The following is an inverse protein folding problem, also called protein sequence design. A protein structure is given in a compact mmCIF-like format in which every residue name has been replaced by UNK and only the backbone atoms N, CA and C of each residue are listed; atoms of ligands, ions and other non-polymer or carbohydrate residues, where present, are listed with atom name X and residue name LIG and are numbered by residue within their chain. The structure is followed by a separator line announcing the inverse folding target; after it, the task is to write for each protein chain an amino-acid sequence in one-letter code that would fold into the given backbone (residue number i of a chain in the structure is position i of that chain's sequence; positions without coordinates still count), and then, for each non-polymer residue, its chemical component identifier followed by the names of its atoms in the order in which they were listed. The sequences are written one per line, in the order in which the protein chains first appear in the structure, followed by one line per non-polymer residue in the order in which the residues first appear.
data_IF_597470261665
#
_entry.id   IF_597470261665
#
_cell.length_a   1.000
_cell.length_b   1.000
_cell.length_c   1.000
_cell.angle_alpha   90.00
_cell.angle_beta   90.00
_cell.angle_gamma   90.00
#
_symmetry.space_group_name_H-M   'P 1'
#
loop_
_entity.id
_entity.type
_entity.pdbx_description
1 polymer ?
#
# COMPACT_ATOMS: atom_id res chain seq x y z
N UNK A 1 -51.09 24.79 -34.04
CA UNK A 1 -49.59 24.55 -33.35
C UNK A 1 -49.25 23.42 -32.70
N UNK A 2 -48.63 22.73 -32.71
CA UNK A 2 -48.33 21.46 -31.86
C UNK A 2 -48.07 22.07 -30.51
N UNK A 3 -48.61 20.82 -29.78
CA UNK A 3 -48.54 20.76 -27.97
C UNK A 3 -46.62 20.29 -27.75
N UNK A 4 -46.06 20.71 -27.00
CA UNK A 4 -44.83 20.08 -26.45
C UNK A 4 -45.24 20.01 -24.90
N UNK A 5 -45.21 18.87 -24.65
CA UNK A 5 -45.43 18.02 -22.74
C UNK A 5 -44.25 18.05 -22.94
N UNK A 6 -43.43 19.25 -22.04
CA UNK A 6 -42.33 18.51 -21.20
C UNK A 6 -42.10 17.21 -20.36
N UNK A 7 -41.59 16.20 -20.67
CA UNK A 7 -41.55 15.19 -19.76
C UNK A 7 -40.36 15.10 -18.72
N UNK A 8 -40.51 15.62 -17.62
CA UNK A 8 -39.18 15.57 -16.32
C UNK A 8 -38.82 13.94 -15.90
N UNK A 9 -38.00 13.50 -16.24
CA UNK A 9 -36.77 12.14 -15.99
C UNK A 9 -36.87 12.39 -14.72
N UNK A 10 -37.36 11.55 -13.94
CA UNK A 10 -36.97 11.29 -11.96
C UNK A 10 -36.00 10.01 -12.49
N UNK A 11 -34.74 10.06 -12.31
CA UNK A 11 -34.14 9.30 -11.75
C UNK A 11 -34.48 8.29 -10.62
N UNK A 12 -34.81 6.80 -11.45
CA UNK A 12 -35.34 6.04 -10.31
C UNK A 12 -34.36 5.35 -9.54
N UNK A 13 -34.19 5.41 -8.46
CA UNK A 13 -33.33 5.24 -7.05
C UNK A 13 -33.83 4.09 -6.51
N UNK A 14 -33.10 2.75 -6.71
CA UNK A 14 -33.82 1.91 -6.40
C UNK A 14 -33.09 1.41 -4.59
N UNK A 15 -33.90 1.74 -3.89
CA UNK A 15 -33.13 1.41 -2.53
C UNK A 15 -33.87 0.01 -1.76
N UNK A 16 -32.97 -0.97 -1.49
CA UNK A 16 -33.20 -1.85 -0.86
C UNK A 16 -33.17 -1.56 0.56
N UNK A 17 -33.96 -1.67 1.59
CA UNK A 17 -34.81 -1.50 2.66
C UNK A 17 -34.98 -3.02 2.79
N UNK A 18 -34.51 -4.07 3.84
CA UNK A 18 -34.43 -5.13 4.21
C UNK A 18 -35.46 -4.42 5.32
N UNK A 19 -36.68 -5.29 5.32
CA UNK A 19 -37.49 -5.28 6.26
C UNK A 19 -37.72 -6.73 7.28
N UNK A 20 -37.37 -6.72 8.44
CA UNK A 20 -37.71 -7.39 9.35
C UNK A 20 -39.01 -7.48 10.33
N UNK A 21 -39.84 -8.44 10.44
CA UNK A 21 -40.65 -8.42 11.41
C UNK A 21 -40.25 -7.81 12.66
N UNK A 22 -40.94 -6.88 13.90
CA UNK A 22 -40.68 -6.51 14.65
C UNK A 22 -41.11 -7.93 15.98
N UNK A 23 -40.40 -8.48 16.46
CA UNK A 23 -40.81 -9.24 17.76
C UNK A 23 -40.57 -8.50 18.85
N UNK A 24 -41.14 -8.23 19.77
CA UNK A 24 -41.22 -7.06 21.07
C UNK A 24 -40.68 -7.99 22.18
N UNK A 25 -39.44 -8.13 22.53
CA UNK A 25 -39.31 -8.47 23.46
C UNK A 25 -37.69 -9.38 24.26
N UNK A 26 -36.50 -8.73 23.96
CA UNK A 26 -35.87 -9.17 25.39
C UNK A 26 -34.75 -7.97 24.96
N UNK A 27 -34.50 -7.78 26.59
CA UNK A 27 -33.16 -7.07 27.08
C UNK A 27 -31.60 -7.20 26.75
N UNK A 28 -30.98 -7.29 25.37
CA UNK A 28 -30.10 -7.30 25.36
C UNK A 28 -28.85 -6.05 24.36
N UNK A 29 -27.99 -5.40 25.27
CA UNK A 29 -27.55 -4.42 24.46
C UNK A 29 -26.66 -4.23 23.52
N UNK A 30 -27.53 -4.67 22.47
CA UNK A 30 -27.30 -4.90 20.86
C UNK A 30 -26.71 -3.45 20.51
N UNK A 31 -25.01 -3.24 20.69
CA UNK A 31 -24.41 -2.49 19.97
C UNK A 31 -24.32 -2.85 18.65
N UNK A 32 -25.86 -2.48 17.67
CA UNK A 32 -25.65 -2.74 16.31
C UNK A 32 -25.01 -2.38 15.55
N UNK A 33 -23.86 -2.88 15.41
CA UNK A 33 -22.94 -2.76 14.01
C UNK A 33 -23.95 -2.47 12.87
N UNK A 34 -24.03 -1.08 12.82
CA UNK A 34 -25.03 -0.60 11.41
C UNK A 34 -24.05 -0.89 10.31
N UNK A 35 -24.91 -2.20 9.68
CA UNK A 35 -24.50 -2.95 8.32
C UNK A 35 -24.15 -1.68 7.44
N UNK A 36 -22.76 -1.18 7.27
CA UNK A 36 -22.79 0.00 6.30
C UNK A 36 -23.13 -0.74 5.06
N UNK A 37 -23.83 0.60 4.80
CA UNK A 37 -24.44 0.28 3.33
C UNK A 37 -23.10 0.20 1.81
N UNK A 38 -23.14 -0.77 1.27
CA UNK A 38 -21.83 -1.12 -0.04
C UNK A 38 -22.90 -0.34 -0.92
N UNK A 39 -23.11 0.17 -1.59
CA UNK A 39 -23.80 0.82 -3.01
C UNK A 39 -23.64 0.31 -4.42
N UNK A 40 -24.14 -0.39 -5.38
CA UNK A 40 -23.44 -0.47 -6.35
C UNK A 40 -24.56 0.54 -7.07
N UNK A 41 -23.44 0.85 -7.83
CA UNK A 41 -23.79 2.46 -8.96
C UNK A 41 -23.90 2.26 -10.10
N UNK A 42 -23.06 0.97 -11.00
CA UNK A 42 -23.24 0.71 -12.28
C UNK A 42 -22.97 -1.14 -12.30
N UNK A 43 -23.53 -1.40 -13.20
CA UNK A 43 -23.77 -2.94 -13.65
C UNK A 43 -24.13 -3.10 -14.85
N UNK A 44 -23.82 -3.95 -15.93
CA UNK A 44 -24.96 -4.53 -16.50
C UNK A 44 -25.48 -5.36 -16.85
N UNK A 45 -25.45 -6.42 -15.52
CA UNK A 45 -26.20 -7.37 -15.64
C UNK A 45 -26.16 -7.65 -13.90
N UNK A 46 -27.11 -8.57 -13.66
CA UNK A 46 -27.26 -9.30 -12.29
C UNK A 46 -27.37 -10.69 -12.66
N UNK A 47 -26.96 -11.71 -11.94
CA UNK A 47 -27.28 -12.96 -12.06
C UNK A 47 -27.26 -13.36 -10.09
N UNK A 48 -28.74 -13.82 -9.97
CA UNK A 48 -28.25 -15.20 -8.67
C UNK A 48 -27.87 -16.97 -9.14
N UNK A 49 -27.42 -17.10 -8.09
CA UNK A 49 -27.18 -18.26 -8.25
C UNK A 49 -26.27 -19.01 -7.13
N UNK A 50 -25.53 -20.12 -7.13
CA UNK A 50 -24.69 -20.80 -5.98
C UNK A 50 -23.35 -21.07 -6.42
N UNK A 51 -22.23 -20.86 -5.97
CA UNK A 51 -20.90 -20.98 -6.05
C UNK A 51 -20.32 -21.13 -4.81
N UNK A 52 -19.02 -21.90 -5.22
CA UNK A 52 -18.17 -22.28 -3.98
C UNK A 52 -17.31 -21.29 -3.65
N UNK A 53 -17.84 -20.99 -2.62
CA UNK A 53 -16.74 -19.67 -1.86
C UNK A 53 -15.55 -19.75 -1.81
N UNK A 54 -14.43 -19.00 -1.82
CA UNK A 54 -13.47 -19.12 -2.24
C UNK A 54 -12.61 -19.49 -1.09
N UNK A 55 -13.20 -18.98 0.07
CA UNK A 55 -12.43 -19.49 1.93
C UNK A 55 -12.85 -20.47 2.07
N UNK A 56 -13.78 -20.84 2.21
CA UNK A 56 -14.55 -22.52 3.08
C UNK A 56 -14.87 -23.13 2.11
N UNK A 57 -14.51 -22.98 1.02
CA UNK A 57 -14.81 -23.76 -0.70
C UNK A 57 -16.57 -24.83 -0.55
N UNK A 58 -17.69 -24.38 0.41
CA UNK A 58 -19.20 -24.86 0.73
C UNK A 58 -19.85 -23.84 -0.64
N UNK A 59 -20.95 -24.65 -0.81
CA UNK A 59 -21.51 -24.32 -1.84
C UNK A 59 -22.44 -23.22 -0.97
N UNK A 60 -22.62 -21.92 -1.33
CA UNK A 60 -23.34 -20.78 -0.75
C UNK A 60 -23.95 -20.40 -1.95
N UNK A 61 -25.30 -19.73 -1.47
CA UNK A 61 -25.96 -18.97 -2.80
C UNK A 61 -25.48 -17.39 -3.37
N UNK A 62 -25.07 -16.74 -3.74
CA UNK A 62 -24.60 -15.94 -4.90
C UNK A 62 -25.33 -14.98 -5.15
N UNK A 63 -24.84 -13.39 -4.77
CA UNK A 63 -25.40 -12.66 -6.05
C UNK A 63 -24.12 -12.18 -6.87
N UNK A 64 -24.34 -12.08 -8.03
CA UNK A 64 -23.29 -11.88 -9.05
C UNK A 64 -23.34 -10.69 -9.85
N UNK A 65 -22.63 -10.09 -10.11
CA UNK A 65 -23.06 -8.36 -11.09
C UNK A 65 -21.51 -8.55 -11.85
N UNK A 66 -22.27 -7.86 -13.09
CA UNK A 66 -21.15 -7.71 -14.22
C UNK A 66 -20.63 -7.00 -14.95
N UNK A 67 -20.28 -6.48 -15.94
CA UNK A 67 -20.05 -5.60 -17.01
C UNK A 67 -20.32 -3.92 -16.38
N UNK A 68 -18.60 -3.74 -16.50
CA UNK A 68 -18.15 -2.29 -15.72
C UNK A 68 -18.89 -1.62 -14.52
N UNK A 69 -18.48 -2.91 -13.44
CA UNK A 69 -19.15 -2.58 -12.03
C UNK A 69 -18.51 -1.82 -11.23
N UNK A 70 -19.05 -0.98 -10.50
CA UNK A 70 -18.40 0.02 -9.58
C UNK A 70 -19.70 -0.10 -8.54
N UNK A 71 -18.60 -0.10 -7.20
CA UNK A 71 -19.57 -0.12 -5.32
C UNK A 71 -18.74 0.73 -5.03
N UNK A 72 -19.86 1.52 -4.68
CA UNK A 72 -19.28 2.82 -3.48
C UNK A 72 -19.72 1.94 -2.08
N UNK A 73 -18.23 1.79 -1.15
CA UNK A 73 -18.51 2.09 0.58
C UNK A 73 -17.78 2.89 0.94
N UNK A 74 -18.63 3.72 2.02
CA UNK A 74 -18.02 5.06 2.53
C UNK A 74 -17.46 5.93 1.43
N UNK A 75 -15.87 6.55 1.83
CA UNK A 75 -15.66 6.58 0.70
C UNK A 75 -14.47 6.13 -0.39
N UNK A 76 -15.24 5.08 0.15
CA UNK A 76 -14.30 3.83 -1.27
C UNK A 76 -15.01 3.81 -2.30
N UNK A 77 -14.35 3.58 -4.03
CA UNK A 77 -14.83 3.39 -4.99
C UNK A 77 -13.83 2.42 -5.66
N UNK A 78 -14.99 0.80 -5.45
CA UNK A 78 -14.98 -0.02 -5.74
C UNK A 78 -14.44 -0.07 -7.44
N UNK A 79 -14.26 -0.64 -8.39
CA UNK A 79 -14.61 -0.69 -9.79
C UNK A 79 -13.67 -2.45 -10.19
N UNK A 80 -14.68 -3.08 -11.02
CA UNK A 80 -14.10 -4.51 -11.80
C UNK A 80 -14.74 -4.90 -12.78
N UNK A 81 -14.82 -5.72 -13.10
CA UNK A 81 -15.18 -6.66 -14.59
C UNK A 81 -16.30 -7.57 -13.95
N UNK A 82 -16.37 -8.21 -12.66
CA UNK A 82 -17.35 -9.04 -12.32
C UNK A 82 -17.14 -8.85 -10.74
N UNK A 83 -18.18 -8.87 -9.76
CA UNK A 83 -18.17 -9.38 -8.66
C UNK A 83 -19.54 -10.08 -8.00
N UNK A 84 -19.19 -10.62 -6.58
CA UNK A 84 -19.56 -12.05 -6.68
C UNK A 84 -20.21 -12.03 -5.02
N UNK A 85 -20.87 -11.64 -4.65
CA UNK A 85 -21.44 -11.63 -3.18
C UNK A 85 -21.69 -13.05 -2.89
N UNK A 86 -20.85 -13.80 -1.70
CA UNK A 86 -21.11 -14.66 -0.87
C UNK A 86 -22.23 -14.34 0.75
N UNK A 87 -23.34 -14.75 0.19
CA UNK A 87 -24.42 -14.49 1.39
C UNK A 87 -23.97 -15.51 2.58
N UNK A 88 -23.24 -16.72 3.20
CA UNK A 88 -23.33 -16.96 4.07
C UNK A 88 -21.76 -16.10 4.62
N UNK A 89 -20.41 -16.27 3.81
CA UNK A 89 -18.80 -15.89 4.51
C UNK A 89 -19.20 -14.52 4.45
N UNK A 90 -20.15 -13.79 3.65
CA UNK A 90 -20.20 -12.29 4.04
C UNK A 90 -18.87 -11.67 3.09
N UNK A 91 -18.58 -12.34 2.25
CA UNK A 91 -17.04 -11.56 1.47
C UNK A 91 -17.90 -11.52 -0.19
N UNK A 92 -17.16 -10.52 -1.01
CA UNK A 92 -17.19 -10.37 -2.01
C UNK A 92 -15.80 -10.34 -2.89
N UNK A 93 -16.47 -11.39 -3.79
CA UNK A 93 -14.94 -12.11 -4.86
C UNK A 93 -14.91 -10.84 -5.79
N UNK A 94 -13.78 -10.41 -6.27
CA UNK A 94 -13.81 -9.15 -7.45
C UNK A 94 -12.48 -9.18 -8.04
N UNK A 95 -13.25 -9.45 -9.84
CA UNK A 95 -12.49 -10.21 -10.66
C UNK A 95 -12.31 -9.36 -11.68
N UNK A 96 -11.28 -8.87 -13.02
CA UNK A 96 -10.91 -8.11 -13.95
C UNK A 96 -11.10 -7.04 -13.61
N UNK A 97 -9.52 -6.09 -13.92
CA UNK A 97 -9.02 -5.09 -13.46
C UNK A 97 -9.71 -3.81 -12.55
N UNK A 98 -9.56 -4.91 -11.35
CA UNK A 98 -9.80 -4.34 -9.78
C UNK A 98 -9.46 -2.90 -9.71
N UNK A 99 -9.63 -2.23 -9.45
CA UNK A 99 -9.36 -0.45 -8.68
C UNK A 99 -9.83 -0.24 -7.68
N UNK A 100 -9.35 0.19 -6.65
CA UNK A 100 -9.72 1.23 -5.31
C UNK A 100 -9.55 2.16 -5.20
N UNK A 101 -10.22 3.03 -5.49
CA UNK A 101 -10.11 4.15 -4.97
C UNK A 101 -10.59 4.85 -3.84
N UNK A 102 -9.31 5.50 -2.94
CA UNK A 102 -9.49 5.89 -1.98
C UNK A 102 -9.05 7.46 -1.24
N UNK A 103 -9.70 8.23 -0.83
CA UNK A 103 -8.76 9.42 -0.86
C UNK A 103 -7.60 9.43 -0.55
N UNK A 104 -7.32 8.63 0.34
CA UNK A 104 -5.64 8.27 0.92
C UNK A 104 -4.66 7.81 -0.60
N UNK A 105 -5.75 7.12 -1.21
CA UNK A 105 -4.48 5.74 -2.52
C UNK A 105 -5.61 5.46 -3.53
N UNK A 106 -4.95 5.25 -4.65
CA UNK A 106 -4.88 4.36 -5.61
C UNK A 106 -5.14 3.31 -5.66
N UNK A 107 -5.18 2.41 -5.91
CA UNK A 107 -4.25 0.77 -6.17
C UNK A 107 -5.66 0.07 -6.75
N UNK A 108 -4.83 -0.67 -7.72
CA UNK A 108 -5.06 -2.11 -8.68
C UNK A 108 -4.21 -3.63 -8.69
N UNK A 109 -5.10 -4.24 -9.27
CA UNK A 109 -4.80 -5.41 -9.00
C UNK A 109 -5.67 -6.00 -10.14
N UNK A 110 -5.37 -7.44 -10.25
CA UNK A 110 -6.17 -7.91 -11.29
C UNK A 110 -7.63 -8.57 -10.95
N UNK A 111 -7.40 -8.63 -9.47
CA UNK A 111 -8.54 -9.90 -8.52
C UNK A 111 -8.18 -9.38 -7.30
N UNK A 112 -9.27 -9.49 -6.37
CA UNK A 112 -9.35 -9.63 -4.37
C UNK A 112 -10.50 -10.28 -3.82
N UNK A 113 -10.28 -10.52 -2.79
CA UNK A 113 -11.43 -10.21 -2.25
C UNK A 113 -11.89 -9.15 -1.24
N UNK A 114 -13.37 -8.80 -1.14
CA UNK A 114 -13.53 -7.73 -0.19
C UNK A 114 -14.34 -8.12 0.87
N UNK A 115 -13.78 -7.86 2.20
CA UNK A 115 -15.03 -8.44 3.41
C UNK A 115 -15.36 -6.70 3.56
N UNK A 116 -16.71 -6.95 3.88
CA UNK A 116 -17.62 -5.51 4.45
C UNK A 116 -17.50 -5.43 5.48
N UNK A 117 -18.04 -6.39 6.59
CA UNK A 117 -18.45 -6.29 7.72
C UNK A 117 -17.14 -6.26 8.78
N UNK A 118 -15.42 -5.85 7.80
CA UNK A 118 -14.43 -5.30 8.26
C UNK A 118 -13.77 -4.50 7.81
N UNK A 119 -14.34 -3.94 6.99
CA UNK A 119 -13.91 -3.28 5.21
C UNK A 119 -12.23 -3.39 5.43
N UNK A 120 -11.96 -4.96 5.20
CA UNK A 120 -10.94 -5.17 4.65
C UNK A 120 -10.69 -5.98 2.95
N UNK A 121 -9.46 -5.86 2.39
CA UNK A 121 -9.52 -6.17 1.09
C UNK A 121 -8.33 -6.88 0.83
N UNK A 122 -8.18 -8.17 0.39
CA UNK A 122 -7.02 -8.54 0.03
C UNK A 122 -6.80 -9.08 -1.91
N UNK A 123 -5.99 -8.11 -2.13
CA UNK A 123 -5.97 -8.20 -3.27
C UNK A 123 -4.70 -8.98 -3.71
N UNK A 124 -4.38 -9.76 -5.28
CA UNK A 124 -3.73 -10.25 -6.36
C UNK A 124 -3.74 -10.62 -7.27
N UNK A 125 -2.21 -10.40 -7.64
CA UNK A 125 -1.68 -10.58 -8.83
C UNK A 125 -1.85 -8.75 -9.62
N UNK A 126 -0.65 -8.83 -9.64
CA UNK A 126 -0.01 -7.62 -9.97
C UNK A 126 -0.69 -6.21 -9.41
N UNK A 127 -0.13 -6.21 -8.09
CA UNK A 127 -0.92 -5.50 -7.25
C UNK A 127 0.39 -4.31 -7.19
N UNK A 128 -0.75 -2.93 -7.49
CA UNK A 128 -0.09 -1.65 -8.30
C UNK A 128 -0.60 -0.44 -7.65
N UNK A 129 0.10 0.29 -7.05
CA UNK A 129 -0.64 1.66 -6.57
C UNK A 129 0.34 3.06 -6.35
N UNK A 130 -0.54 4.05 -5.50
CA UNK A 130 -0.24 4.84 -5.14
C UNK A 130 -0.51 5.29 -3.62
N UNK A 131 -0.01 6.15 -3.20
CA UNK A 131 -0.20 7.13 -1.60
C UNK A 131 -1.05 8.30 -2.97
N UNK A 132 -1.96 8.78 -2.12
CA UNK A 132 -2.11 10.42 -2.78
C UNK A 132 -1.44 11.55 -2.59
N UNK A 133 -1.12 11.46 -0.94
CA UNK A 133 -0.47 12.69 -0.14
C UNK A 133 0.95 12.30 -0.49
N UNK A 134 1.50 11.40 -0.21
CA UNK A 134 3.09 10.91 -0.23
C UNK A 134 3.32 11.27 -1.76
N UNK A 135 2.46 10.89 -3.04
CA UNK A 135 2.82 10.23 -4.20
C UNK A 135 4.15 8.84 -3.58
N UNK A 136 3.97 8.26 -2.45
CA UNK A 136 4.26 7.00 -2.56
C UNK A 136 3.80 5.66 -3.46
N UNK A 137 4.58 5.27 -5.07
CA UNK A 137 4.17 4.43 -5.63
C UNK A 137 4.86 2.92 -5.07
N UNK A 138 4.39 1.71 -5.55
CA UNK A 138 4.26 0.84 -4.87
C UNK A 138 4.08 -0.66 -5.64
N UNK A 139 4.56 -1.62 -6.16
CA UNK A 139 4.09 -2.49 -6.51
C UNK A 139 4.25 -4.19 -5.42
N UNK A 140 3.83 -5.22 -5.41
CA UNK A 140 3.68 -6.09 -5.05
C UNK A 140 2.77 -7.77 -5.36
N UNK A 141 3.23 -8.73 -5.33
CA UNK A 141 2.37 -9.77 -5.60
C UNK A 141 0.93 -9.88 -5.01
N UNK A 142 0.99 -9.68 -4.08
CA UNK A 142 -0.20 -9.33 -3.11
C UNK A 142 -0.36 -8.28 -1.97
N UNK A 143 -1.44 -7.63 -1.40
CA UNK A 143 -1.55 -6.76 -0.67
C UNK A 143 -3.13 -6.85 0.50
N UNK A 144 -2.54 -7.04 1.29
CA UNK A 144 -3.95 -6.52 2.72
C UNK A 144 -4.44 -4.87 2.80
N UNK A 145 -5.42 -4.82 2.52
CA UNK A 145 -5.86 -3.47 2.98
C UNK A 145 -6.74 -3.45 4.61
N UNK A 146 -6.32 -2.41 4.96
CA UNK A 146 -7.11 -2.48 6.61
C UNK A 146 -7.71 -0.92 6.22
N UNK A 147 -8.86 -0.88 5.77
CA UNK A 147 -9.31 0.68 6.04
C UNK A 147 -10.01 1.26 7.36
N UNK A 148 -10.25 0.62 8.37
CA UNK A 148 -10.75 0.86 9.72
C UNK A 148 -9.06 1.49 10.57
N UNK A 149 -8.18 0.50 10.09
CA UNK A 149 -6.74 1.31 10.88
C UNK A 149 -6.01 1.69 10.12
N UNK A 150 -6.27 2.11 8.84
CA UNK A 150 -5.59 3.03 7.57
C UNK A 150 -4.41 2.17 7.41
N UNK A 151 -4.37 1.12 6.95
CA UNK A 151 -3.12 0.45 6.65
C UNK A 151 -3.19 -0.57 5.72
N UNK A 152 -2.20 -0.34 4.98
CA UNK A 152 -1.17 -0.88 3.91
C UNK A 152 -0.26 -2.16 4.02
N UNK A 153 -0.88 -3.54 3.83
CA UNK A 153 0.29 -4.39 3.54
C UNK A 153 0.55 -4.95 2.58
N UNK A 154 2.05 -4.57 1.56
CA UNK A 154 2.53 -5.38 0.66
C UNK A 154 3.33 -6.82 0.78
N UNK A 155 3.05 -7.83 0.43
CA UNK A 155 3.42 -8.84 0.48
C UNK A 155 3.69 -9.32 -0.58
N UNK A 156 5.60 -10.19 -0.90
CA UNK A 156 5.77 -10.90 -2.02
C UNK A 156 6.11 -9.91 -3.01
N UNK A 157 7.43 -9.97 -3.12
CA UNK A 157 8.66 -8.43 -4.29
C UNK A 157 8.27 -7.61 -4.08
N UNK A 158 8.05 -7.39 -2.63
CA UNK A 158 7.22 -5.62 -2.64
C UNK A 158 8.30 -5.16 -2.76
N UNK A 159 8.42 -3.81 -2.94
CA UNK A 159 9.22 -2.47 -4.12
C UNK A 159 8.30 -1.20 -3.54
N UNK A 160 8.87 -0.20 -2.68
CA UNK A 160 7.94 0.95 -2.93
C UNK A 160 9.52 2.50 -3.37
N UNK A 161 8.59 3.40 -4.19
CA UNK A 161 9.07 4.42 -4.39
C UNK A 161 8.62 5.45 -3.75
N UNK A 162 9.62 6.23 -3.27
CA UNK A 162 9.49 8.16 -3.33
C UNK A 162 10.72 8.67 -3.61
N UNK A 163 10.29 9.54 -4.42
CA UNK A 163 11.09 10.58 -5.28
C UNK A 163 12.40 9.69 -6.20
N UNK A 164 13.78 9.88 -5.62
CA UNK A 164 14.73 8.83 -5.86
C UNK A 164 15.16 8.23 -5.15
N UNK A 165 13.95 7.25 -3.90
CA UNK A 165 14.72 6.56 -2.96
C UNK A 165 13.56 5.14 -3.65
N UNK A 166 14.15 3.76 -3.54
CA UNK A 166 14.14 2.65 -3.41
C UNK A 166 14.07 1.48 -2.04
N UNK A 167 12.62 1.40 -1.77
CA UNK A 167 12.35 0.57 -0.43
C UNK A 167 11.47 -1.03 -1.17
N UNK A 168 12.65 -2.10 -0.84
CA UNK A 168 12.12 -3.21 -1.07
C UNK A 168 12.54 -4.40 0.40
N UNK A 169 11.70 -5.38 0.08
CA UNK A 169 11.86 -6.31 1.08
C UNK A 169 10.48 -7.16 0.85
N UNK A 170 10.54 -8.60 1.87
CA UNK A 170 9.45 -9.56 1.77
C UNK A 170 7.88 -9.15 2.10
N UNK A 171 7.75 -7.86 3.10
CA UNK A 171 7.11 -7.45 3.56
C UNK A 171 6.72 -5.93 3.88
N UNK A 172 6.36 -4.90 2.78
CA UNK A 172 6.27 -3.25 3.43
C UNK A 172 4.84 -3.12 3.51
N UNK A 173 5.14 -2.90 5.04
CA UNK A 173 3.52 -2.41 5.64
C UNK A 173 3.74 -0.49 5.66
N UNK A 174 2.44 -0.08 4.77
CA UNK A 174 1.88 1.74 5.19
C UNK A 174 1.55 1.78 6.34
N UNK A 175 1.71 2.54 7.10
CA UNK A 175 0.85 3.04 7.84
C UNK A 175 0.63 4.61 7.75
N UNK A 176 -0.84 4.92 7.22
CA UNK A 176 -1.77 6.19 7.23
C UNK A 176 -1.98 6.56 8.26
N UNK A 177 -2.14 8.13 8.70
CA UNK A 177 -2.61 8.86 9.59
C UNK A 177 -4.17 9.07 9.02
N UNK A 178 -4.90 8.78 11.18
CA UNK A 178 -6.48 9.04 10.96
C UNK A 178 -6.55 10.43 10.51
N UNK A 179 -7.43 11.08 9.20
CA UNK A 179 -7.97 11.57 8.81
C UNK A 179 -6.61 12.64 7.67
N UNK A 180 -5.96 12.84 8.36
CA UNK A 180 -4.87 13.65 7.33
C UNK A 180 -4.02 13.21 6.12
N UNK A 181 -4.64 12.00 5.88
CA UNK A 181 -4.57 11.15 4.97
C UNK A 181 -2.95 10.72 4.09
N UNK A 182 -1.98 11.00 4.92
CA UNK A 182 -0.51 10.85 5.22
C UNK A 182 0.26 9.71 5.25
N UNK A 183 1.35 9.45 5.20
CA UNK A 183 2.02 8.17 5.34
C UNK A 183 2.66 9.09 6.80
N UNK A 184 2.27 8.11 8.22
CA UNK A 184 3.10 7.85 9.38
C UNK A 184 4.76 7.71 9.59
N UNK A 185 4.35 5.95 9.32
CA UNK A 185 5.37 4.87 9.01
C UNK A 185 5.37 3.94 8.04
N UNK A 186 6.03 3.74 7.31
CA UNK A 186 7.13 2.80 6.68
C UNK A 186 7.56 1.55 7.35
N UNK A 187 7.09 0.21 8.15
CA UNK A 187 7.62 -1.35 8.46
C UNK A 187 8.39 -1.98 7.29
N UNK A 188 9.12 -2.29 7.21
CA UNK A 188 10.05 -3.25 5.99
C UNK A 188 9.94 -4.65 7.00
N UNK A 189 10.37 -5.75 6.63
CA UNK A 189 10.21 -7.09 7.44
C UNK A 189 10.67 -7.97 6.67
N UNK A 190 11.73 -8.87 6.52
CA UNK A 190 12.40 -9.63 5.55
C UNK A 190 13.40 -8.95 4.75
N UNK A 191 14.69 -9.22 4.75
CA UNK A 191 15.59 -7.80 3.90
C UNK A 191 15.48 -7.07 3.10
N UNK A 192 15.06 -6.41 4.35
CA UNK A 192 14.90 -5.04 4.40
C UNK A 192 15.90 -4.37 3.66
N UNK A 193 15.45 -3.43 2.88
CA UNK A 193 16.94 -3.04 1.86
C UNK A 193 16.21 -1.07 1.20
N UNK A 194 16.75 0.01 1.51
CA UNK A 194 17.11 1.42 1.32
C UNK A 194 17.88 1.37 0.54
N UNK A 195 17.53 1.82 -0.99
CA UNK A 195 18.48 2.69 -1.50
C UNK A 195 18.35 3.76 -1.86
N UNK A 196 19.27 4.77 -1.46
CA UNK A 196 18.70 6.48 -2.12
C UNK A 196 19.74 7.08 -2.47
N UNK A 197 19.42 8.34 -3.06
CA UNK A 197 21.07 9.32 -3.82
C UNK A 197 21.27 10.64 -2.78
N UNK A 198 22.35 10.41 -2.56
CA UNK A 198 22.25 11.74 -2.28
C UNK A 198 22.45 13.41 -2.96
N UNK A 199 21.72 14.56 -2.61
CA UNK A 199 21.50 15.47 -2.93
C UNK A 199 22.96 15.75 -3.56
N UNK A 200 23.73 16.02 -3.35
CA UNK A 200 25.33 16.38 -4.66
C UNK A 200 25.89 15.39 -4.92
N UNK A 201 25.17 14.19 -5.51
CA UNK A 201 25.53 13.00 -5.89
C UNK A 201 25.03 13.42 -7.67
N UNK A 202 25.62 13.56 -8.28
CA UNK A 202 25.64 14.05 -9.97
C UNK A 202 26.12 12.60 -10.44
N UNK A 203 26.11 11.67 -10.64
CA UNK A 203 26.38 10.15 -10.82
C UNK A 203 24.89 9.76 -10.62
N UNK A 204 24.11 9.41 -11.59
CA UNK A 204 23.15 8.39 -11.28
C UNK A 204 23.27 7.02 -10.91
N UNK A 205 24.25 6.57 -11.31
CA UNK A 205 24.61 4.88 -10.96
C UNK A 205 24.48 4.70 -9.34
N UNK A 206 25.20 5.99 -8.56
CA UNK A 206 25.20 5.51 -7.30
C UNK A 206 24.34 5.74 -6.34
N UNK A 207 24.44 4.86 -5.13
CA UNK A 207 23.42 5.06 -4.32
C UNK A 207 23.72 4.41 -2.88
N UNK A 208 23.44 5.36 -2.09
CA UNK A 208 23.71 5.07 -0.94
C UNK A 208 22.51 4.03 -0.08
N UNK A 209 23.09 2.83 0.69
CA UNK A 209 21.89 1.71 0.83
C UNK A 209 22.29 1.55 2.53
N UNK A 210 21.11 1.16 2.56
CA UNK A 210 21.06 0.72 4.09
C UNK A 210 20.16 -0.89 3.82
N UNK A 211 20.61 -1.61 5.04
CA UNK A 211 19.69 -2.89 4.66
C UNK A 211 19.73 -3.51 6.20
N UNK A 212 18.83 -4.25 6.86
CA UNK A 212 18.72 -5.34 8.11
C UNK A 212 17.44 -6.34 7.59
N UNK A 213 17.64 -7.20 8.52
CA UNK A 213 16.12 -7.76 8.41
C UNK A 213 14.67 -7.27 9.09
N UNK A 214 14.84 -5.68 9.94
CA UNK A 214 13.84 -4.67 9.82
C UNK A 214 14.38 -3.63 9.60
N UNK A 215 13.45 -2.84 9.15
CA UNK A 215 13.07 -1.48 9.25
C UNK A 215 12.17 -0.43 8.95
N UNK A 216 12.44 0.41 10.18
CA UNK A 216 11.02 1.24 10.52
C UNK A 216 11.79 2.52 9.92
N UNK A 217 10.59 3.34 9.07
CA UNK A 217 10.72 4.81 8.29
C UNK A 217 9.81 5.14 9.00
N UNK A 218 9.72 6.50 9.37
CA UNK A 218 8.96 7.77 10.07
C UNK A 218 9.35 8.87 9.16
N UNK A 219 8.11 9.51 9.11
CA UNK A 219 8.30 10.60 8.20
C UNK A 219 7.89 11.97 9.33
N UNK A 220 7.70 13.04 8.46
CA UNK A 220 7.63 14.48 9.23
C UNK A 220 6.42 14.88 8.56
N UNK A 221 5.71 16.27 8.82
CA UNK A 221 4.20 16.76 8.73
C UNK A 221 4.08 17.01 7.00
N UNK A 222 5.50 17.10 6.33
CA UNK A 222 5.71 17.84 4.65
C UNK A 222 5.84 16.57 4.46
N UNK A 223 6.01 14.93 4.44
CA UNK A 223 6.05 13.82 3.83
C UNK A 223 7.41 12.97 3.55
N UNK A 224 8.54 14.29 4.38
CA UNK A 224 10.18 13.89 4.12
C UNK A 224 10.25 13.02 5.00
N UNK A 225 11.62 12.38 4.55
CA UNK A 225 12.57 11.38 5.68
C UNK A 225 12.50 11.78 7.03
N UNK A 226 12.50 11.58 8.02
CA UNK A 226 12.66 12.07 9.63
C UNK A 226 13.66 11.05 10.27
N UNK A 227 13.64 9.98 10.34
CA UNK A 227 14.22 8.78 10.79
C UNK A 227 14.28 7.43 10.41
N UNK A 228 15.16 6.88 10.56
CA UNK A 228 15.25 5.41 9.76
C UNK A 228 15.83 4.06 11.27
N UNK A 229 15.25 3.52 11.24
CA UNK A 229 15.61 2.72 12.41
C UNK A 229 16.20 1.21 11.74
N UNK A 230 16.76 0.60 11.59
CA UNK A 230 17.12 -0.42 11.34
C UNK A 230 18.00 -1.44 12.12
N UNK A 231 16.95 -2.62 12.30
CA UNK A 231 17.43 -3.53 13.57
C UNK A 231 18.21 -4.96 12.90
N UNK A 232 18.65 -6.13 13.95
CA UNK A 232 19.16 -7.06 13.34
C UNK A 232 20.21 -7.07 11.74
N UNK A 233 21.60 -7.38 11.68
CA UNK A 233 21.89 -7.62 11.15
C UNK A 233 22.17 -5.73 10.21
N UNK A 234 22.37 -5.29 10.86
CA UNK A 234 22.35 -3.56 10.20
C UNK A 234 23.48 -3.32 9.15
N UNK A 235 23.43 -2.97 8.05
CA UNK A 235 24.34 -2.64 7.27
C UNK A 235 23.88 -1.50 6.60
N UNK A 236 24.89 -0.52 6.28
CA UNK A 236 24.33 0.92 5.77
C UNK A 236 25.90 1.66 5.19
N UNK A 237 26.04 1.71 3.82
CA UNK A 237 27.26 1.90 2.86
C UNK A 237 26.54 3.29 2.26
N UNK A 238 27.19 4.46 2.68
CA UNK A 238 27.12 5.59 1.57
C UNK A 238 28.28 6.14 1.37
N UNK A 239 27.74 7.27 0.02
CA UNK A 239 29.15 8.17 -0.43
C UNK A 239 29.69 9.06 0.58
N UNK A 240 30.83 9.25 0.60
CA UNK A 240 31.26 10.31 1.46
C UNK A 240 31.76 11.66 0.52
N UNK A 241 31.80 12.83 0.61
CA UNK A 241 32.29 14.28 0.05
C UNK A 241 33.37 14.91 0.84
N UNK A 242 34.06 16.14 0.31
CA UNK A 242 35.18 16.90 0.90
C UNK A 242 34.72 18.19 -0.13
N UNK A 243 34.29 18.90 1.02
CA UNK A 243 33.75 20.42 0.30
C UNK A 243 33.32 20.15 -1.70
N UNK A 244 32.24 19.18 -1.27
CA UNK A 244 30.94 19.17 -2.35
C UNK A 244 31.77 18.34 -3.48
N UNK A 245 33.43 17.53 -3.12
CA UNK A 245 33.97 16.79 -3.74
C UNK A 245 34.01 15.28 -3.80
N UNK A 246 33.59 14.68 -4.53
CA UNK A 246 33.73 13.11 -4.17
C UNK A 246 34.69 12.40 -3.57
N UNK A 247 34.79 11.88 -2.05
CA UNK A 247 35.87 11.95 -1.32
C UNK A 247 36.22 10.34 -1.20
N UNK A 248 35.14 9.37 -0.98
CA UNK A 248 35.05 7.74 -0.82
C UNK A 248 34.04 7.13 -0.52
N UNK A 249 33.82 6.27 0.27
CA UNK A 249 33.00 4.97 0.61
C UNK A 249 32.43 5.13 2.29
N UNK A 250 32.03 5.44 2.81
CA UNK A 250 31.91 4.71 4.43
C UNK A 250 30.77 3.28 4.17
N UNK A 251 31.30 2.48 4.60
CA UNK A 251 30.86 0.78 5.07
C UNK A 251 30.63 0.99 6.69
N UNK A 252 29.40 0.48 7.33
CA UNK A 252 29.01 0.87 8.71
C UNK A 252 28.46 -0.22 8.90
N UNK A 253 28.53 -1.61 9.74
CA UNK A 253 27.57 -2.41 10.24
C UNK A 253 27.18 -2.49 11.43
N UNK A 254 26.37 -2.83 12.12
CA UNK A 254 26.12 -3.27 13.94
C UNK A 254 24.73 -4.37 13.87
N UNK A 255 23.95 -4.31 15.19
CA UNK A 255 22.93 -5.14 15.09
C UNK A 255 21.95 -4.15 15.01
N UNK A 256 22.23 -2.59 15.69
CA UNK A 256 21.16 -1.99 14.56
C UNK A 256 21.60 -0.46 14.34
N UNK A 257 21.09 0.00 13.36
CA UNK A 257 21.61 1.53 12.66
C UNK A 257 20.48 2.89 12.68
N UNK A 258 20.96 3.56 12.85
CA UNK A 258 19.23 4.71 13.48
C UNK A 258 20.33 5.67 12.45
N UNK A 259 19.58 6.39 11.44
CA UNK A 259 19.25 7.38 10.61
C UNK A 259 18.44 8.29 11.39
N UNK A 260 18.95 9.81 11.49
CA UNK A 260 18.36 11.00 11.58
C UNK A 260 18.18 11.96 10.27
N UNK A 261 17.38 12.57 9.63
CA UNK A 261 17.19 13.51 8.49
C UNK A 261 16.85 14.86 9.43
N UNK A 262 17.24 15.92 8.79
CA UNK A 262 16.50 17.71 8.84
C UNK A 262 17.25 18.01 7.86
N UNK A 263 15.69 18.92 7.50
CA UNK A 263 15.99 19.33 5.76
C UNK A 263 16.56 18.98 4.55
N UNK A 264 15.73 17.82 4.91
CA UNK A 264 15.76 16.63 3.53
C UNK A 264 17.47 16.21 3.86
N UNK A 265 18.09 16.47 4.26
CA UNK A 265 19.32 16.16 4.53
C UNK A 265 20.06 15.16 5.86
N UNK A 266 20.85 13.77 5.39
CA UNK A 266 21.05 13.11 6.60
C UNK A 266 22.00 13.72 7.83
N UNK A 267 21.58 13.80 8.69
CA UNK A 267 22.41 14.31 9.68
C UNK A 267 23.38 13.68 10.97
N UNK A 268 22.64 12.73 11.00
CA UNK A 268 23.27 11.43 12.31
C UNK A 268 22.86 10.01 11.96
N UNK A 269 24.42 9.77 11.70
CA UNK A 269 24.01 8.28 11.74
C UNK A 269 24.69 7.58 12.91
N UNK A 270 23.49 6.63 13.88
CA UNK A 270 24.14 5.81 15.31
C UNK A 270 24.46 3.89 15.13
N UNK A 271 25.55 3.85 14.45
CA UNK A 271 25.49 2.20 14.76
C UNK A 271 25.57 1.35 16.79
N UNK A 272 25.37 0.47 16.68
CA UNK A 272 24.68 0.11 17.80
C UNK A 272 25.19 -1.85 17.82
N UNK A 273 26.25 -2.25 18.64
CA UNK A 273 26.86 -3.45 18.86
C UNK A 273 27.42 -3.96 17.74
N UNK A 274 28.59 -4.63 18.62
CA UNK A 274 29.14 -5.17 17.74
C UNK A 274 29.42 -4.56 15.90
N UNK A 275 29.39 -3.31 16.30
CA UNK A 275 29.97 -2.06 15.13
C UNK A 275 31.32 -2.71 14.23
N UNK A 276 31.09 -2.34 13.09
CA UNK A 276 32.41 -2.38 12.11
C UNK A 276 32.24 -1.29 11.05
N UNK A 277 33.47 -0.79 11.21
CA UNK A 277 33.53 0.02 10.16
C UNK A 277 34.41 0.09 8.85
N UNK A 278 34.08 0.05 7.90
CA UNK A 278 35.26 0.27 6.26
C UNK A 278 35.10 1.67 6.15
N UNK A 279 36.24 2.13 5.36
CA UNK A 279 36.75 3.34 4.59
C UNK A 279 36.84 2.84 3.41
N UNK A 280 36.58 2.90 2.10
CA UNK A 280 37.17 2.93 0.48
C UNK A 280 37.41 3.82 0.11
N UNK A 281 38.34 4.69 -0.59
CA UNK A 281 38.78 5.28 -1.61
C UNK A 281 38.20 6.01 -2.48
N UNK A 282 37.74 7.23 -3.38
CA UNK A 282 37.21 7.55 -3.96
C UNK A 282 37.03 6.79 -5.05
N UNK A 283 38.28 5.83 -5.76
CA UNK A 283 38.83 4.97 -6.83
C UNK A 283 37.30 4.11 -6.61
N UNK A 284 37.21 3.81 -5.57
CA UNK A 284 36.23 2.57 -5.29
C UNK A 284 34.69 2.79 -5.44
N UNK A 285 34.07 3.95 -5.65
CA UNK A 285 32.48 4.20 -5.79
C UNK A 285 31.89 3.95 -6.66
N UNK A 286 32.31 4.07 -7.79
CA UNK A 286 31.79 3.27 -8.98
C UNK A 286 31.77 1.48 -9.20
N UNK A 287 32.36 0.81 -8.04
CA UNK A 287 32.46 -0.83 -8.11
C UNK A 287 31.54 -1.27 -7.50
N UNK A 288 31.14 -2.16 -8.27
CA UNK A 288 30.01 -3.04 -7.60
C UNK A 288 30.09 -3.61 -6.53
N UNK A 289 31.26 -3.86 -6.99
CA UNK A 289 32.04 -4.97 -5.86
C UNK A 289 31.89 -5.04 -4.29
N UNK A 290 31.83 -3.44 -3.99
CA UNK A 290 31.37 -3.25 -2.75
C UNK A 290 30.25 -2.99 -2.05
N UNK A 291 28.54 -2.89 -3.30
CA UNK A 291 27.46 -2.66 -3.01
C UNK A 291 26.78 -4.00 -1.90
N UNK A 292 25.79 -3.28 -1.23
CA UNK A 292 25.59 -4.43 -0.04
C UNK A 292 24.85 -5.77 -0.79
N UNK A 293 24.81 -6.86 -0.23
CA UNK A 293 23.91 -7.77 -0.66
C UNK A 293 22.77 -7.55 -1.15
N UNK A 294 22.32 -8.03 -1.98
CA UNK A 294 20.51 -7.77 -2.14
C UNK A 294 20.47 -6.49 -3.32
N UNK A 295 21.57 -5.31 -3.24
CA UNK A 295 21.42 -4.37 -3.58
C UNK A 295 20.56 -4.81 -5.18
N UNK A 296 19.80 -3.71 -5.62
CA UNK A 296 19.19 -3.86 -6.82
C UNK A 296 18.14 -2.96 -7.03
N UNK A 297 18.36 -2.08 -8.37
CA UNK A 297 17.05 -1.27 -8.90
C UNK A 297 16.51 -1.78 -9.52
N UNK A 298 15.25 -1.47 -8.59
CA UNK A 298 14.01 -1.79 -10.09
C UNK A 298 12.94 -0.64 -10.45
N UNK A 299 13.57 0.62 -10.72
CA UNK A 299 13.03 1.55 -11.62
C UNK A 299 12.05 1.61 -12.88
N UNK A 300 12.39 0.53 -13.50
CA UNK A 300 11.70 -0.50 -14.57
C UNK A 300 10.19 -0.69 -14.27
N UNK A 301 10.39 -1.40 -12.87
CA UNK A 301 9.06 -1.65 -12.09
C UNK A 301 8.12 -0.97 -11.65
N UNK A 302 8.88 0.38 -11.54
CA UNK A 302 7.65 1.34 -11.34
C UNK A 302 6.51 1.58 -11.85
N UNK A 303 5.16 1.47 -11.48
CA UNK A 303 4.17 1.48 -12.08
C UNK A 303 3.04 3.13 -13.09
N UNK A 304 3.13 2.92 -14.05
CA UNK A 304 2.45 4.27 -14.64
C UNK A 304 0.67 3.98 -14.21
N UNK A 305 0.36 4.89 -13.25
CA UNK A 305 -0.89 5.02 -12.85
C UNK A 305 -2.05 5.86 -12.85
#
# INVERSE_FOLDING_TARGET
MKTQQKRIFLPLILVFTLLLPVIPGLKHNTACAEKKKIILKQANSLAGGEERSPITGKLETVRSVSGNVVFEHNDILLRCNKATEFSESNLISLEGGLSILSPSFDIRSNRGIYYPLSDTAKLLDNVRGKTQKSGLTFKASKADIDNRNNRIRLITNAVAWHDTQQLSGDTIMVQLSKGKKRVESITVTGRAFLAFRDSVQQDPGLYNQISGETMVISLDREQNLSRIDVNTQAELLYHTFENETPSGVNYTSGNSIVMQFADNALQRVMAYRNVNGKQYPASMRSQSGINLPGFRIRDEEKPVL
#
